data_IF_653159557101
#
_entry.id   IF_653159557101
#
_cell.length_a   1.000
_cell.length_b   1.000
_cell.length_c   1.000
_cell.angle_alpha   90.00
_cell.angle_beta   90.00
_cell.angle_gamma   90.00
#
_symmetry.space_group_name_H-M   'P 1'
#
loop_
_entity.id
_entity.type
_entity.pdbx_description
1 polymer ?
#
# COMPACT_ATOMS: atom_id res chain seq x y z
N UNK A 1 33.08 12.18 -4.03
CA UNK A 1 31.38 11.94 -4.82
C UNK A 1 31.21 11.73 -3.52
N UNK A 2 30.39 12.75 -3.29
CA UNK A 2 29.42 12.72 -2.31
C UNK A 2 27.63 12.32 -2.13
N UNK A 3 27.00 11.14 -1.98
CA UNK A 3 25.86 10.83 -1.74
C UNK A 3 25.21 11.76 -1.07
N UNK A 4 23.94 12.32 -1.77
CA UNK A 4 22.84 13.47 -1.36
C UNK A 4 22.17 12.35 -0.20
N UNK A 5 22.10 13.05 1.13
CA UNK A 5 21.60 12.09 2.42
C UNK A 5 19.84 12.11 1.67
N UNK A 6 19.26 10.87 1.89
CA UNK A 6 18.04 10.42 2.14
C UNK A 6 17.27 11.38 2.16
N UNK A 7 16.57 12.33 2.03
CA UNK A 7 15.64 13.03 2.72
C UNK A 7 14.47 12.32 3.38
N UNK A 8 13.94 12.41 4.70
CA UNK A 8 13.07 11.79 5.61
C UNK A 8 12.26 11.59 4.39
N UNK A 9 11.50 10.64 3.51
CA UNK A 9 10.31 10.46 2.83
C UNK A 9 9.09 11.00 3.78
N UNK A 10 8.89 11.98 2.97
CA UNK A 10 7.56 12.82 3.42
C UNK A 10 6.41 12.04 3.54
N UNK A 11 5.31 12.16 4.35
CA UNK A 11 4.05 10.91 4.47
C UNK A 11 3.22 11.16 3.10
N UNK A 12 3.35 10.03 2.35
CA UNK A 12 2.77 9.97 1.02
C UNK A 12 1.19 10.91 1.13
N UNK A 13 1.00 11.71 0.39
CA UNK A 13 -0.31 12.82 0.15
C UNK A 13 -1.18 11.52 0.21
N UNK A 14 -1.32 10.35 -0.74
CA UNK A 14 -2.56 9.37 -0.34
C UNK A 14 -2.54 8.79 1.00
N UNK A 15 -1.23 8.83 1.48
CA UNK A 15 -1.50 8.18 2.61
C UNK A 15 -2.75 9.30 3.82
N UNK A 16 -2.37 10.82 3.36
CA UNK A 16 -2.77 11.73 4.72
C UNK A 16 -4.31 11.89 4.10
N UNK A 17 -4.75 11.75 2.60
CA UNK A 17 -6.26 11.77 2.19
C UNK A 17 -7.05 10.21 2.12
N UNK A 18 -6.47 9.03 2.76
CA UNK A 18 -6.59 7.50 2.21
C UNK A 18 -8.03 7.39 2.32
N UNK A 19 -8.80 7.94 3.58
CA UNK A 19 -10.23 7.95 3.71
C UNK A 19 -11.08 8.59 2.73
N UNK A 20 -10.66 10.02 2.25
CA UNK A 20 -11.20 10.24 1.08
C UNK A 20 -11.12 9.93 -0.39
N UNK A 21 -10.31 8.67 -0.65
CA UNK A 21 -10.18 8.27 -1.54
C UNK A 21 -11.36 7.37 -2.10
N UNK A 22 -12.04 7.35 -3.39
CA UNK A 22 -12.80 6.51 -3.74
C UNK A 22 -12.47 5.11 -3.65
N UNK A 23 -13.22 4.14 -3.91
CA UNK A 23 -13.23 2.74 -3.42
C UNK A 23 -12.35 1.97 -4.88
N UNK A 24 -12.44 2.75 -5.59
CA UNK A 24 -11.88 2.45 -7.24
C UNK A 24 -10.22 2.70 -7.15
N UNK A 25 -10.02 3.13 -6.46
CA UNK A 25 -8.45 4.05 -6.12
C UNK A 25 -7.55 3.14 -6.35
N UNK A 26 -6.38 3.10 -6.96
CA UNK A 26 -5.49 2.36 -6.26
C UNK A 26 -4.48 3.06 -5.66
N UNK A 27 -3.14 2.67 -4.71
CA UNK A 27 -2.54 3.23 -3.56
C UNK A 27 -1.39 1.90 -4.15
N UNK A 28 0.04 2.61 -3.66
CA UNK A 28 1.39 2.00 -3.97
C UNK A 28 1.64 1.35 -2.38
N UNK A 29 2.39 0.40 -2.27
CA UNK A 29 2.86 0.03 -1.61
C UNK A 29 3.38 0.86 -0.22
N UNK A 30 4.01 2.24 -0.25
CA UNK A 30 4.67 2.89 1.02
C UNK A 30 3.23 3.26 1.38
N UNK A 31 2.28 3.59 0.50
CA UNK A 31 0.82 3.67 1.67
C UNK A 31 0.45 2.61 2.53
N UNK A 32 0.54 1.32 2.37
CA UNK A 32 0.50 0.07 2.85
C UNK A 32 0.98 0.19 3.69
N UNK A 33 2.75 0.57 3.94
CA UNK A 33 3.66 0.40 4.82
C UNK A 33 2.84 1.31 6.28
N UNK A 34 2.74 2.23 5.58
CA UNK A 34 1.76 3.79 6.58
C UNK A 34 0.46 2.72 7.08
N UNK A 35 0.06 2.30 6.08
CA UNK A 35 -1.30 2.03 6.88
C UNK A 35 -1.49 0.64 8.19
N UNK A 36 -0.08 -0.12 7.60
CA UNK A 36 -0.26 -0.96 8.96
C UNK A 36 1.20 -0.93 9.37
N UNK A 37 1.67 0.61 9.46
CA UNK A 37 3.05 0.18 9.92
C UNK A 37 3.91 -1.02 10.30
N UNK A 38 4.13 -1.50 8.69
CA UNK A 38 4.87 -2.79 8.50
C UNK A 38 5.97 -2.08 6.77
N UNK A 39 6.86 -2.83 7.48
CA UNK A 39 8.45 -2.93 6.15
C UNK A 39 7.51 -3.01 5.10
N UNK A 40 8.22 -2.68 3.69
CA UNK A 40 7.95 -3.01 2.58
C UNK A 40 8.04 -4.38 2.37
N UNK A 41 8.71 -5.08 2.79
CA UNK A 41 9.41 -6.35 3.29
C UNK A 41 8.08 -7.33 3.63
N UNK A 42 7.71 -6.86 4.50
CA UNK A 42 6.52 -7.72 5.46
C UNK A 42 5.69 -7.53 4.87
N UNK A 43 4.88 -6.53 3.60
CA UNK A 43 3.80 -6.18 2.93
C UNK A 43 3.95 -6.85 2.09
N UNK A 44 5.32 -7.15 1.05
CA UNK A 44 4.77 -8.39 0.04
C UNK A 44 4.93 -9.61 0.48
N UNK A 45 5.56 -9.89 1.65
CA UNK A 45 5.24 -11.60 2.16
C UNK A 45 3.55 -11.82 2.36
N UNK A 46 3.25 -10.86 2.87
CA UNK A 46 1.66 -11.07 3.54
C UNK A 46 0.73 -11.38 2.22
N UNK A 47 1.18 -10.04 1.30
CA UNK A 47 0.63 -10.32 -0.23
C UNK A 47 1.06 -11.63 -0.89
N UNK A 48 1.90 -12.43 -0.39
CA UNK A 48 2.15 -13.52 -0.79
C UNK A 48 1.79 -15.26 -0.47
N UNK A 49 2.01 -15.21 1.13
CA UNK A 49 1.72 -15.74 1.16
C UNK A 49 0.12 -15.69 2.16
N UNK A 50 -0.41 -14.45 2.74
CA UNK A 50 -1.73 -14.57 3.26
C UNK A 50 -2.81 -14.66 2.58
N UNK A 51 -3.89 -15.50 2.35
CA UNK A 51 -5.10 -15.26 1.14
C UNK A 51 -5.97 -14.49 1.66
N UNK A 52 -6.21 -14.01 2.54
CA UNK A 52 -7.01 -12.87 3.40
C UNK A 52 -6.47 -11.17 3.16
N UNK A 53 -4.82 -11.40 2.54
CA UNK A 53 -4.87 -10.15 2.18
C UNK A 53 -4.98 -9.74 1.13
N UNK A 54 -5.46 -8.04 0.82
CA UNK A 54 -5.42 -7.86 -0.48
C UNK A 54 -4.62 -8.14 -1.64
N UNK A 55 -4.68 -9.01 -2.90
CA UNK A 55 -4.13 -8.94 -3.70
C UNK A 55 -3.12 -7.84 -4.24
N UNK A 56 -1.95 -8.27 -5.13
CA UNK A 56 -1.62 -7.14 -5.43
C UNK A 56 -1.78 -6.91 -7.02
N UNK A 57 -2.31 -5.93 -8.02
CA UNK A 57 -2.44 -5.56 -8.70
C UNK A 57 -1.40 -5.12 -9.95
N UNK A 58 -1.26 -6.07 -10.87
CA UNK A 58 -0.54 -5.57 -11.98
C UNK A 58 -0.83 -3.90 -12.85
N UNK A 59 -1.05 -3.26 -12.49
CA UNK A 59 -1.72 -1.98 -13.96
C UNK A 59 -0.89 -2.05 -15.10
N UNK A 60 0.62 -1.99 -15.05
CA UNK A 60 2.21 -1.66 -16.16
C UNK A 60 3.05 -3.07 -15.69
N UNK A 61 4.40 -2.77 -17.09
CA UNK A 61 5.23 -3.55 -16.63
C UNK A 61 5.66 -3.33 -15.70
N UNK A 62 6.05 -2.15 -14.78
CA UNK A 62 6.82 -1.25 -13.53
C UNK A 62 5.24 -1.29 -12.46
N UNK A 63 4.44 -1.40 -12.85
CA UNK A 63 3.10 -0.99 -11.89
C UNK A 63 2.20 -1.63 -11.48
N UNK A 64 2.73 -1.79 -10.08
CA UNK A 64 1.71 -3.14 -8.83
C UNK A 64 1.36 -2.12 -7.70
N UNK A 65 -0.06 -2.00 -7.65
CA UNK A 65 -0.61 -1.53 -6.55
C UNK A 65 -1.74 -2.00 -5.89
N UNK A 66 -2.47 -1.32 -5.24
CA UNK A 66 -3.28 -1.87 -4.43
C UNK A 66 -4.88 -1.05 -4.84
N UNK A 67 -6.29 -2.03 -4.58
CA UNK A 67 -7.20 -1.55 -4.50
C UNK A 67 -7.96 -0.94 -3.07
N UNK A 68 -8.18 0.63 -3.06
CA UNK A 68 -8.55 0.99 -1.81
C UNK A 68 -9.35 0.23 -0.95
N UNK A 69 -10.80 0.16 -2.11
CA UNK A 69 -11.73 -0.81 -1.29
C UNK A 69 -11.72 -2.21 -0.60
N UNK A 70 -10.64 -2.88 -1.58
CA UNK A 70 -10.16 -4.02 -0.62
C UNK A 70 -9.28 -4.05 0.14
N UNK A 71 -8.67 -2.49 0.44
CA UNK A 71 -7.61 -2.71 1.80
C UNK A 71 -8.63 -1.93 2.94
N UNK A 72 -9.57 -1.20 2.49
CA UNK A 72 -10.81 -0.70 3.83
C UNK A 72 -11.61 -1.90 3.98
N UNK A 73 -12.37 -2.97 2.85
CA UNK A 73 -12.64 -4.33 3.85
C UNK A 73 -11.86 -4.89 4.71
N UNK A 74 -10.93 -5.11 4.21
CA UNK A 74 -9.73 -6.33 5.05
C UNK A 74 -9.40 -5.37 6.33
N UNK A 75 -9.31 -4.00 6.06
CA UNK A 75 -9.26 -3.16 7.83
C UNK A 75 -10.07 -3.13 9.02
N UNK A 76 -11.68 -3.19 8.04
CA UNK A 76 -12.55 -3.18 8.92
C UNK A 76 -13.19 -4.61 9.23
N UNK A 77 -12.06 -5.61 8.80
CA UNK A 77 -12.27 -6.74 9.15
C UNK A 77 -13.48 -8.32 8.43
N UNK A 78 -14.34 -7.09 7.61
CA UNK A 78 -14.64 -8.06 6.66
C UNK A 78 -13.29 -8.65 5.45
N UNK A 79 -14.09 -9.81 5.72
CA UNK A 79 -13.03 -10.75 4.76
C UNK A 79 -13.20 -10.55 3.37
N UNK A 80 -12.02 -10.16 2.03
CA UNK A 80 -12.34 -9.67 1.12
C UNK A 80 -12.31 -10.26 0.22
#
# INVERSE_FOLDING_TARGET
MSRPAKAKPAIPAALQNFDNLPNAAHVRVDVLCGLYAQSIATIWRRARLDPAFPRPRKLGAQLTAWNVGELRRHLEGVAA
#
